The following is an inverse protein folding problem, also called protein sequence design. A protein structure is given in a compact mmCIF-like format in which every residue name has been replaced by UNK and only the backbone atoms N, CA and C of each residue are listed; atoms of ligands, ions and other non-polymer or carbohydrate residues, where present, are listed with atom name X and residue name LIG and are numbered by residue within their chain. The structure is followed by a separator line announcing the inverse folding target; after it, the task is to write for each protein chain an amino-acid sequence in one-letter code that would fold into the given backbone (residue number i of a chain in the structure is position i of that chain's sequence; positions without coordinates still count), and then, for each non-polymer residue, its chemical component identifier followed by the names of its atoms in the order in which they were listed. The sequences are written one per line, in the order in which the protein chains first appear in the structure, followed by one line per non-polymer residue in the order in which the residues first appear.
data_IF_144814037578
#
_entry.id   IF_144814037578
#
_cell.length_a   1.000
_cell.length_b   1.000
_cell.length_c   1.000
_cell.angle_alpha   90.00
_cell.angle_beta   90.00
_cell.angle_gamma   90.00
#
_symmetry.space_group_name_H-M   'P 1'
#
loop_
_entity.id
_entity.type
_entity.pdbx_description
1 polymer ?
#
# COMPACT_ATOMS: atom_id res chain seq x y z
N UNK A 1 9.86 19.23 0.06
CA UNK A 1 9.33 17.77 -0.08
C UNK A 1 8.28 17.97 -0.84
N UNK A 2 8.23 17.46 -2.75
CA UNK A 2 6.94 17.84 -3.32
C UNK A 2 6.27 16.30 -2.51
N UNK A 3 4.83 16.98 -2.27
CA UNK A 3 3.91 15.91 -1.75
C UNK A 3 3.58 14.80 -3.04
N UNK A 4 3.49 13.69 -2.47
CA UNK A 4 3.19 12.81 -3.35
C UNK A 4 1.57 13.06 -4.11
N UNK A 5 1.67 13.15 -5.58
CA UNK A 5 0.58 13.73 -6.09
C UNK A 5 -0.18 12.33 -6.60
N UNK A 6 -0.91 11.51 -5.32
CA UNK A 6 -1.42 10.43 -5.06
C UNK A 6 -3.02 10.94 -5.37
N UNK A 7 -3.50 10.71 -6.44
CA UNK A 7 -5.53 11.00 -6.07
C UNK A 7 -5.89 10.31 -5.14
N UNK A 8 -6.92 10.71 -4.27
CA UNK A 8 -7.74 9.92 -3.21
C UNK A 8 -8.58 9.07 -4.04
N UNK A 9 -8.58 8.58 -5.16
CA UNK A 9 -9.04 7.57 -5.91
C UNK A 9 -8.06 6.55 -5.39
N UNK A 10 -6.56 6.72 -5.54
CA UNK A 10 -5.75 5.98 -5.70
C UNK A 10 -5.22 5.52 -4.24
N UNK A 11 -5.28 6.46 -3.21
CA UNK A 11 -5.14 6.72 -2.04
C UNK A 11 -6.20 5.40 -1.06
N UNK A 12 -7.57 5.31 -1.83
CA UNK A 12 -8.29 4.83 -1.15
C UNK A 12 -8.28 2.51 -1.68
N UNK A 13 -8.29 3.03 -2.98
CA UNK A 13 -7.67 1.75 -3.19
C UNK A 13 -6.42 1.54 -2.93
N UNK A 14 -5.62 1.70 -2.85
CA UNK A 14 -4.06 1.54 -2.30
C UNK A 14 -4.43 1.12 -0.13
N UNK A 15 -5.41 1.30 0.21
CA UNK A 15 -5.42 2.10 1.40
C UNK A 15 -6.19 0.23 2.17
N UNK A 16 -6.88 -0.15 1.04
CA UNK A 16 -8.26 -0.99 0.85
C UNK A 16 -7.13 -2.53 0.51
N UNK A 17 -6.13 -2.58 -0.42
CA UNK A 17 -5.62 -3.52 -0.48
C UNK A 17 -4.40 -4.05 0.59
N UNK A 18 -3.82 -2.58 0.92
CA UNK A 18 -2.86 -3.20 2.17
C UNK A 18 -3.44 -2.91 3.61
N UNK A 19 -5.16 -2.89 3.53
CA UNK A 19 -5.22 -3.45 4.83
C UNK A 19 -4.88 -2.03 5.96
N UNK A 20 -4.57 -0.46 5.33
CA UNK A 20 -3.87 0.20 5.87
C UNK A 20 -5.06 2.08 6.05
N UNK A 21 -5.31 2.15 6.89
CA UNK A 21 -5.93 3.68 6.71
C UNK A 21 -5.33 4.66 5.84
N UNK A 22 -6.10 5.53 4.76
CA UNK A 22 -5.79 5.97 4.12
C UNK A 22 -4.93 7.63 4.42
N UNK A 23 -5.17 7.93 5.66
CA UNK A 23 -4.16 9.18 6.39
C UNK A 23 -2.58 8.35 6.08
N UNK A 24 -2.41 7.46 6.89
CA UNK A 24 -1.22 7.18 6.70
C UNK A 24 -0.67 6.73 4.84
N UNK A 25 -1.64 6.55 3.45
CA UNK A 25 -1.46 6.62 2.43
C UNK A 25 -0.88 7.62 2.02
N UNK A 26 -1.34 8.65 2.65
CA UNK A 26 -0.90 9.86 1.90
C UNK A 26 -0.09 10.71 2.59
N UNK A 27 0.51 10.53 3.73
CA UNK A 27 1.66 10.85 4.36
C UNK A 27 3.18 9.75 4.41
N UNK A 28 2.14 8.71 3.70
CA UNK A 28 3.65 7.72 3.11
C UNK A 28 4.35 7.57 2.17
N UNK A 29 5.65 7.49 2.46
CA UNK A 29 6.62 7.49 1.33
C UNK A 29 6.76 6.81 0.13
N UNK A 30 7.06 6.93 -0.91
CA UNK A 30 6.71 6.02 -2.05
C UNK A 30 7.36 4.14 -1.93
N UNK A 31 8.51 4.51 -1.06
CA UNK A 31 9.77 3.31 -1.45
C UNK A 31 8.68 2.32 0.08
N UNK A 32 7.91 2.90 0.80
CA UNK A 32 7.14 2.14 1.85
C UNK A 32 5.91 1.77 1.17
N UNK A 33 5.38 2.00 0.42
CA UNK A 33 4.08 1.58 -0.39
C UNK A 33 4.77 0.27 -0.92
N UNK A 34 5.86 0.59 -1.85
CA UNK A 34 6.19 -0.28 -2.91
C UNK A 34 6.60 -1.87 -1.87
N UNK A 35 7.65 -1.73 -0.56
CA UNK A 35 7.78 -2.38 0.60
C UNK A 35 6.69 -3.46 0.89
N UNK A 36 5.46 -2.57 1.08
CA UNK A 36 4.28 -3.26 1.68
C UNK A 36 3.61 -4.17 0.56
N UNK A 37 3.48 -3.44 -0.81
CA UNK A 37 3.15 -3.95 -1.95
C UNK A 37 3.48 -5.82 -2.05
N UNK A 38 5.13 -5.41 -2.08
CA UNK A 38 6.02 -6.91 -1.97
C UNK A 38 5.82 -7.34 -0.58
N UNK A 39 5.44 -7.10 0.18
CA UNK A 39 4.80 -8.12 1.99
C UNK A 39 3.58 -8.74 1.16
N UNK A 40 2.51 -7.98 0.79
CA UNK A 40 1.16 -8.47 0.24
C UNK A 40 1.43 -9.29 -0.87
N UNK A 41 2.02 -9.41 -1.92
CA UNK A 41 2.00 -10.68 -2.59
C UNK A 41 3.02 -11.78 -2.38
N UNK A 42 3.77 -11.40 -1.42
CA UNK A 42 4.78 -12.70 0.15
C UNK A 42 3.77 -13.28 0.69
N UNK A 43 2.45 -12.65 1.24
CA UNK A 43 1.78 -13.10 2.31
C UNK A 43 0.79 -13.97 1.13
N UNK A 44 0.25 -13.31 0.31
CA UNK A 44 -0.55 -14.51 -0.62
C UNK A 44 -0.06 -15.63 -0.64
N UNK A 45 1.42 -15.78 -1.13
CA UNK A 45 2.14 -16.57 -1.75
C UNK A 45 1.90 -18.02 -0.46
N UNK A 46 2.36 -17.44 0.79
CA UNK A 46 2.65 -17.68 1.74
C UNK A 46 1.83 -18.19 2.65
N UNK A 47 0.37 -18.04 2.22
CA UNK A 47 -0.91 -18.71 2.84
C UNK A 47 -1.39 -19.06 1.85
N UNK A 48 -0.88 -20.15 1.07
CA UNK A 48 -1.06 -21.24 -0.04
C UNK A 48 -1.00 -22.37 0.41
N UNK A 49 -0.84 -22.67 1.72
CA UNK A 49 -0.11 -24.58 2.43
C UNK A 49 -0.87 -25.40 1.51
N UNK A 50 -0.35 -25.36 -0.12
CA UNK A 50 -0.86 -27.13 -0.54
C UNK A 50 0.06 -27.63 -0.19
#
# INVERSE_FOLDING_TARGET
MQPLKISLETAQKLAKALGVPIEQIMHMPPHILVNKLLELEKKEKENDPS
#
